data_IF_572364002469
#
_entry.id   IF_572364002469
#
_cell.length_a   1.000
_cell.length_b   1.000
_cell.length_c   1.000
_cell.angle_alpha   90.00
_cell.angle_beta   90.00
_cell.angle_gamma   90.00
#
_symmetry.space_group_name_H-M   'P 1'
#
loop_
_entity.id
_entity.type
_entity.pdbx_description
1 polymer ?
#
# COMPACT_ATOMS: atom_id res chain seq x y z
N UNK A 1 6.29 14.80 10.88
CA UNK A 1 4.52 14.84 10.61
C UNK A 1 3.63 14.84 11.99
N UNK A 2 3.14 16.53 11.75
CA UNK A 2 2.70 17.08 12.71
C UNK A 2 0.87 17.19 13.00
N UNK A 3 0.39 16.92 11.69
CA UNK A 3 -1.22 16.52 11.18
C UNK A 3 -1.02 15.25 11.42
N UNK A 4 -2.61 15.05 11.57
CA UNK A 4 -3.20 13.53 11.84
C UNK A 4 -3.21 13.45 10.01
N UNK A 5 -3.88 14.97 9.39
CA UNK A 5 -3.75 14.72 7.38
C UNK A 5 -2.51 14.27 6.80
N UNK A 6 -1.61 14.66 7.68
CA UNK A 6 -0.32 14.19 7.12
C UNK A 6 -0.16 12.82 7.16
N UNK A 7 -0.41 12.18 8.44
CA UNK A 7 -0.22 10.48 8.59
C UNK A 7 -1.39 9.40 8.09
N UNK A 8 -2.84 10.11 7.69
CA UNK A 8 -3.54 9.89 6.88
C UNK A 8 -3.33 9.65 5.48
N UNK A 9 -2.41 10.66 4.90
CA UNK A 9 -2.44 10.56 3.63
C UNK A 9 -1.51 9.44 3.36
N UNK A 10 -0.11 8.78 4.65
CA UNK A 10 0.79 8.60 4.79
C UNK A 10 -0.03 6.77 4.44
N UNK A 11 -1.32 6.60 5.08
CA UNK A 11 -1.81 5.50 5.17
C UNK A 11 -2.76 5.53 3.72
N UNK A 12 -3.24 6.03 2.99
CA UNK A 12 -3.55 5.70 1.53
C UNK A 12 -2.70 5.67 0.84
N UNK A 13 -1.24 6.10 0.99
CA UNK A 13 -0.19 6.08 0.04
C UNK A 13 0.79 4.27 0.50
N UNK A 14 0.23 3.73 1.89
CA UNK A 14 0.60 2.55 2.32
C UNK A 14 -0.65 1.62 1.38
N UNK A 15 -1.70 2.18 1.71
CA UNK A 15 -3.02 0.78 1.17
C UNK A 15 -2.64 0.77 -0.01
N UNK A 16 -2.08 1.65 -1.28
CA UNK A 16 -1.77 1.69 -2.34
C UNK A 16 -0.72 1.00 -2.84
N UNK A 17 0.48 1.14 -2.04
CA UNK A 17 1.74 0.49 -1.65
C UNK A 17 1.45 -1.13 -2.16
N UNK A 18 0.48 -1.32 -0.95
CA UNK A 18 0.10 -3.00 -0.42
C UNK A 18 -1.18 -3.48 -1.12
N UNK A 19 -1.53 -3.20 -1.95
CA UNK A 19 -2.88 -2.93 -2.56
C UNK A 19 -4.11 -3.57 -1.83
N UNK A 20 -4.24 -2.73 -0.52
CA UNK A 20 -5.63 -2.90 0.97
C UNK A 20 -6.27 -2.12 0.12
N UNK A 21 -7.83 -2.71 -0.44
CA UNK A 21 -8.84 -2.19 -0.65
C UNK A 21 -9.95 -1.57 0.54
N UNK A 22 -9.74 -2.34 1.23
CA UNK A 22 -10.41 -2.39 2.65
C UNK A 22 -10.30 -1.43 3.84
N UNK A 23 -9.86 0.02 3.42
CA UNK A 23 -9.80 1.10 4.27
C UNK A 23 -10.93 1.84 4.66
N UNK A 24 -11.66 0.43 5.51
CA UNK A 24 -12.79 1.67 6.51
C UNK A 24 -13.06 2.52 7.38
N UNK A 25 -14.05 2.70 8.10
CA UNK A 25 -13.98 3.59 9.54
C UNK A 25 -13.48 2.76 10.80
N UNK A 26 -13.42 1.80 10.75
CA UNK A 26 -13.26 0.71 11.78
C UNK A 26 -11.87 0.58 11.31
N UNK A 27 -11.26 -0.18 10.08
CA UNK A 27 -9.79 -0.20 9.76
C UNK A 27 -9.33 1.35 10.04
N UNK A 28 -9.26 2.29 10.74
CA UNK A 28 -8.28 3.11 11.29
C UNK A 28 -8.53 4.24 12.65
N UNK A 29 -7.80 4.24 13.54
CA UNK A 29 -8.51 5.45 14.96
C UNK A 29 -7.81 6.07 15.45
N UNK A 30 -8.14 7.09 16.11
CA UNK A 30 -7.65 8.27 16.76
C UNK A 30 -7.47 7.89 18.06
N UNK A 31 -5.97 7.71 18.79
CA UNK A 31 -5.73 8.05 20.24
C UNK A 31 -6.34 8.85 20.99
N UNK A 32 -6.82 9.03 21.59
CA UNK A 32 -7.33 10.08 22.84
C UNK A 32 -6.60 9.89 24.35
N UNK A 33 -5.58 10.55 24.33
CA UNK A 33 -5.07 10.02 25.99
C UNK A 33 -5.80 10.62 26.92
N UNK A 34 -5.65 10.44 28.18
CA UNK A 34 -6.44 11.32 29.38
C UNK A 34 -6.20 12.98 29.41
N UNK A 35 -4.51 13.09 28.69
CA UNK A 35 -4.04 13.93 28.85
C UNK A 35 -3.35 14.31 27.89
N UNK A 36 -3.05 15.90 27.04
CA UNK A 36 -2.67 15.92 25.97
C UNK A 36 -3.56 15.78 24.62
N UNK A 37 -2.86 16.26 23.27
CA UNK A 37 -3.41 16.12 22.23
C UNK A 37 -3.43 14.76 21.82
N UNK A 38 -4.96 14.69 21.22
CA UNK A 38 -4.98 13.29 20.21
C UNK A 38 -4.39 12.95 18.94
N UNK A 39 -3.81 11.68 18.52
CA UNK A 39 -3.04 11.45 17.43
C UNK A 39 -3.44 10.38 16.80
N UNK A 40 -3.68 10.05 15.45
CA UNK A 40 -3.79 8.71 14.76
C UNK A 40 -3.11 7.35 15.10
N UNK A 41 -4.26 6.23 15.70
CA UNK A 41 -3.20 5.37 16.30
C UNK A 41 -2.33 4.68 14.74
N UNK A 42 -1.58 3.97 15.41
CA UNK A 42 -0.63 3.57 13.78
C UNK A 42 -1.63 2.53 13.19
N UNK A 43 -1.28 2.43 11.74
CA UNK A 43 -1.99 1.80 11.11
C UNK A 43 -2.02 -0.05 11.52
N UNK A 44 -3.24 -0.28 11.26
CA UNK A 44 -3.45 -1.44 11.60
C UNK A 44 -4.48 -2.27 10.33
N UNK A 45 -4.97 -3.63 10.58
CA UNK A 45 -5.92 -4.33 9.72
C UNK A 45 -5.47 -4.02 8.19
N UNK A 46 -4.32 -5.20 7.90
CA UNK A 46 -3.65 -5.05 6.51
C UNK A 46 -4.46 -6.50 6.08
N UNK A 47 -4.89 -7.43 7.03
CA UNK A 47 -5.06 -8.55 6.21
C UNK A 47 -5.19 -9.08 4.89
N UNK A 48 -6.12 -8.47 4.50
CA UNK A 48 -6.86 -7.99 3.32
C UNK A 48 -5.92 -7.98 1.82
N UNK A 49 -5.04 -7.64 2.30
CA UNK A 49 -3.99 -6.71 1.06
C UNK A 49 -2.95 -8.00 0.44
N UNK A 50 -2.06 -7.44 -0.16
CA UNK A 50 -1.12 -7.98 -1.20
C UNK A 50 -1.76 -9.60 -1.96
N UNK A 51 -2.80 -9.31 -2.57
CA UNK A 51 -3.82 -10.27 -2.97
C UNK A 51 -3.79 -11.44 -1.92
N UNK A 52 -4.20 -11.27 -0.54
CA UNK A 52 -4.58 -12.49 0.16
C UNK A 52 -5.73 -13.30 0.22
N UNK A 53 -6.81 -12.61 -1.07
CA UNK A 53 -7.80 -13.11 -1.75
C UNK A 53 -7.79 -14.22 -2.76
N UNK A 54 -6.74 -13.64 -3.34
CA UNK A 54 -6.70 -14.64 -4.90
C UNK A 54 -5.96 -16.08 -4.48
N UNK A 55 -6.40 -17.00 -4.92
CA UNK A 55 -6.03 -18.36 -5.08
C UNK A 55 -4.42 -18.35 -5.37
N UNK A 56 -3.52 -19.50 -4.68
CA UNK A 56 -2.03 -19.42 -4.79
C UNK A 56 -2.18 -20.24 -6.52
N UNK A 57 -3.10 -21.04 -6.76
CA UNK A 57 -2.55 -21.39 -8.37
C UNK A 57 -3.13 -20.12 -9.05
N UNK A 58 -3.89 -19.56 -8.79
CA UNK A 58 -4.12 -18.36 -9.56
C UNK A 58 -3.02 -17.37 -9.97
N UNK A 59 -2.26 -17.07 -8.52
CA UNK A 59 -1.19 -16.33 -8.47
C UNK A 59 0.17 -16.80 -9.21
N UNK A 60 0.17 -18.26 -9.07
CA UNK A 60 1.15 -19.07 -10.00
C UNK A 60 1.17 -18.70 -11.48
N UNK A 61 -0.07 -18.80 -11.80
CA UNK A 61 -0.77 -18.60 -13.45
C UNK A 61 -0.21 -17.27 -13.53
N UNK A 62 -0.39 -16.42 -13.09
CA UNK A 62 0.02 -14.73 -13.81
C UNK A 62 1.30 -14.84 -13.66
N UNK A 63 2.24 -15.43 -12.58
CA UNK A 63 3.32 -14.99 -12.63
C UNK A 63 4.14 -16.10 -13.83
N UNK A 64 3.77 -17.01 -14.20
CA UNK A 64 4.35 -17.82 -15.47
C UNK A 64 3.91 -17.34 -16.79
N UNK A 65 2.46 -16.75 -16.59
CA UNK A 65 2.46 -15.90 -17.74
C UNK A 65 3.31 -14.58 -18.38
N UNK A 66 2.86 -13.91 -18.86
CA UNK A 66 3.13 -12.52 -19.05
C UNK A 66 4.06 -11.37 -18.04
N UNK A 67 4.66 -10.72 -17.73
CA UNK A 67 4.63 -9.63 -16.36
C UNK A 67 3.96 -8.70 -16.74
N UNK A 68 2.79 -8.84 -17.48
CA UNK A 68 1.90 -7.83 -17.86
C UNK A 68 0.65 -8.40 -17.09
N UNK A 69 0.22 -9.79 -16.76
CA UNK A 69 -0.62 -9.76 -16.16
C UNK A 69 -0.77 -9.46 -14.55
N UNK A 70 0.65 -9.71 -13.90
CA UNK A 70 0.67 -9.17 -12.42
C UNK A 70 0.55 -7.64 -12.69
N UNK A 71 0.99 -6.85 -13.96
CA UNK A 71 0.64 -5.55 -14.12
C UNK A 71 -0.81 -5.14 -13.62
N UNK A 72 -1.42 -5.47 -14.78
CA UNK A 72 -2.84 -5.55 -15.06
C UNK A 72 -3.80 -6.22 -13.95
N UNK A 73 -3.26 -6.93 -12.74
CA UNK A 73 -3.79 -7.36 -11.57
C UNK A 73 -3.87 -5.69 -10.66
N UNK A 74 -2.50 -5.18 -10.36
CA UNK A 74 -2.55 -4.16 -9.29
C UNK A 74 -3.23 -3.39 -9.79
N UNK A 75 -3.37 -2.96 -11.04
CA UNK A 75 -4.28 -1.57 -11.53
C UNK A 75 -6.02 -1.68 -10.65
N UNK A 76 -6.42 -2.58 -10.83
CA UNK A 76 -7.46 -3.07 -10.64
C UNK A 76 -8.17 -2.79 -9.26
N UNK A 77 -6.94 -1.86 -7.98
CA UNK A 77 -7.20 -1.99 -7.04
C UNK A 77 -8.01 -0.66 -6.88
N UNK A 78 -9.41 -0.22 -6.35
CA UNK A 78 -10.11 0.14 -5.92
C UNK A 78 -10.31 0.58 -4.27
N UNK A 79 -10.64 1.85 -3.92
CA UNK A 79 -11.36 1.95 -2.78
C UNK A 79 -12.69 2.18 -2.85
N UNK A 80 -13.55 0.69 -1.85
CA UNK A 80 -14.86 0.76 -1.70
C UNK A 80 -15.24 1.93 -1.29
N UNK A 81 -14.78 2.25 -0.04
CA UNK A 81 -15.20 3.25 1.07
C UNK A 81 -14.43 4.53 1.08
N UNK A 82 -14.53 5.08 -0.27
CA UNK A 82 -14.08 6.71 -0.90
C UNK A 82 -15.43 7.02 -1.84
N UNK A 83 -15.61 7.86 -1.83
CA UNK A 83 -16.68 8.67 -2.69
C UNK A 83 -16.31 8.02 -4.20
N UNK A 84 -17.34 7.55 -5.66
CA UNK A 84 -16.34 7.42 -6.82
C UNK A 84 -15.93 6.52 -6.72
N UNK A 85 -15.31 5.26 -5.59
CA UNK A 85 -14.36 4.02 -5.44
C UNK A 85 -13.28 4.11 -6.56
N UNK A 86 -12.62 5.79 -6.13
CA UNK A 86 -11.23 5.68 -7.06
C UNK A 86 -10.32 4.60 -7.06
N UNK A 87 -9.30 4.49 -8.19
CA UNK A 87 -8.42 3.42 -7.45
C UNK A 87 -7.24 4.18 -6.70
N UNK A 88 -6.29 3.00 -6.00
CA UNK A 88 -6.08 3.10 -4.94
C UNK A 88 -4.75 4.17 -5.17
N UNK A 89 -4.08 4.30 -6.26
CA UNK A 89 -2.83 5.03 -7.11
C UNK A 89 -3.49 6.43 -7.45
N UNK A 90 -4.20 6.69 -7.34
CA UNK A 90 -5.13 8.07 -7.70
C UNK A 90 -5.68 8.56 -6.48
N UNK A 91 -6.09 7.56 -5.49
CA UNK A 91 -6.61 8.31 -3.99
C UNK A 91 -5.94 8.83 -3.07
N UNK A 92 -4.15 7.81 -3.39
CA UNK A 92 -2.91 8.56 -2.84
C UNK A 92 -2.03 9.44 -3.52
N UNK A 93 -2.15 9.65 -4.86
CA UNK A 93 -1.89 10.83 -5.40
C UNK A 93 -2.13 12.01 -4.76
N UNK A 94 -3.89 12.21 -5.31
CA UNK A 94 -4.54 13.09 -4.74
C UNK A 94 -4.31 13.77 -3.15
N UNK A 95 -4.30 12.45 -1.98
CA UNK A 95 -4.06 13.13 -0.95
C UNK A 95 -2.26 13.71 -1.05
N UNK A 96 -1.42 13.01 -1.75
CA UNK A 96 -0.08 13.67 -1.67
C UNK A 96 0.29 15.34 -2.27
N UNK A 97 -1.33 15.22 -2.99
CA UNK A 97 -1.24 16.88 -3.27
C UNK A 97 -1.93 17.97 -2.61
N UNK A 98 -2.53 17.62 -1.57
CA UNK A 98 -3.27 17.84 -0.65
C UNK A 98 -2.75 18.31 0.66
N UNK A 99 -1.41 17.67 1.04
CA UNK A 99 -0.48 17.77 1.85
C UNK A 99 0.64 18.52 1.63
N UNK A 100 1.19 19.54 2.89
CA UNK A 100 2.01 20.14 2.62
C UNK A 100 3.19 20.21 1.77
N UNK A 101 3.50 20.85 0.82
CA UNK A 101 5.30 20.13 -0.11
C UNK A 101 5.93 19.43 0.74
N UNK A 102 6.34 19.69 1.59
CA UNK A 102 7.77 19.57 3.27
C UNK A 102 6.55 17.84 3.48
N UNK A 103 5.71 17.36 3.64
CA UNK A 103 4.79 16.04 3.75
C UNK A 103 4.82 15.57 2.71
N UNK A 104 4.80 15.86 1.59
CA UNK A 104 4.60 14.84 0.16
C UNK A 104 5.88 14.76 0.23
N UNK A 105 7.33 15.56 0.32
CA UNK A 105 8.67 15.22 0.10
C UNK A 105 9.11 13.61 1.09
N UNK A 106 8.60 14.26 2.18
CA UNK A 106 8.65 13.53 3.19
C UNK A 106 8.57 11.98 2.88
N UNK A 107 7.08 11.67 2.59
CA UNK A 107 6.76 10.50 1.97
C UNK A 107 7.16 9.96 0.51
N UNK A 108 7.66 11.08 -0.36
CA UNK A 108 8.48 10.20 -1.86
C UNK A 108 9.54 9.48 -0.54
N UNK A 109 10.09 10.21 0.31
CA UNK A 109 11.30 9.78 0.79
C UNK A 109 11.41 8.36 0.98
N UNK A 110 10.58 8.35 2.13
CA UNK A 110 10.17 6.67 2.22
C UNK A 110 10.27 6.06 1.37
N UNK A 111 9.47 6.29 0.52
CA UNK A 111 8.82 5.05 -0.79
C UNK A 111 10.38 5.21 -1.67
N UNK A 112 10.84 6.24 -1.83
CA UNK A 112 12.28 6.12 -2.72
C UNK A 112 12.75 4.92 -1.84
N UNK A 113 13.60 5.31 -0.31
CA UNK A 113 14.57 4.50 0.88
C UNK A 113 13.65 2.90 0.52
N UNK A 114 12.67 2.46 -0.04
CA UNK A 114 12.40 1.13 -0.05
C UNK A 114 12.78 0.28 -1.23
N UNK A 115 13.97 -0.38 -1.11
CA UNK A 115 14.84 -0.93 -2.30
C UNK A 115 14.06 -2.90 -2.24
N UNK A 116 14.05 -3.14 -3.45
CA UNK A 116 13.73 -4.48 -3.32
C UNK A 116 14.15 -5.76 -2.48
N UNK A 117 15.67 -5.68 -2.28
CA UNK A 117 16.25 -6.42 -1.00
C UNK A 117 15.59 -6.17 0.15
N UNK A 118 15.08 -5.02 0.54
CA UNK A 118 14.27 -5.53 2.08
C UNK A 118 12.94 -5.53 1.95
N UNK A 119 11.90 -5.30 0.64
CA UNK A 119 10.85 -5.75 0.55
C UNK A 119 11.28 -7.19 0.43
N UNK A 120 11.85 -8.08 -0.62
CA UNK A 120 12.31 -9.33 -0.21
C UNK A 120 12.32 -10.03 0.89
N UNK A 121 13.33 -9.47 2.01
CA UNK A 121 13.71 -9.68 3.17
C UNK A 121 12.43 -10.08 3.57
N UNK A 122 12.01 -8.78 3.87
CA UNK A 122 10.50 -8.65 5.19
C UNK A 122 9.52 -9.65 4.94
N UNK A 123 9.42 -10.53 3.21
CA UNK A 123 8.31 -11.37 2.98
C UNK A 123 9.28 -12.74 3.44
N UNK A 124 10.53 -12.90 2.86
CA UNK A 124 11.42 -14.00 3.45
C UNK A 124 11.46 -14.35 4.98
N UNK A 125 11.08 -13.45 5.61
CA UNK A 125 11.32 -13.38 7.01
C UNK A 125 9.80 -14.83 7.87
N UNK A 126 8.88 -14.48 6.68
CA UNK A 126 7.58 -15.88 6.96
C UNK A 126 8.21 -17.08 6.63
N UNK A 127 7.99 -17.86 7.70
CA UNK A 127 8.53 -19.51 7.59
C UNK A 127 7.73 -19.68 6.36
N UNK A 128 8.81 -20.50 5.71
CA UNK A 128 8.35 -21.77 4.36
C UNK A 128 7.06 -22.05 4.56
N UNK A 129 6.78 -22.39 5.59
CA UNK A 129 5.98 -23.64 5.57
C UNK A 129 4.18 -22.72 5.97
N UNK A 130 4.04 -21.74 6.06
CA UNK A 130 3.38 -20.29 5.79
C UNK A 130 2.71 -19.96 4.61
N UNK A 131 3.69 -19.83 4.21
CA UNK A 131 3.59 -18.77 2.95
C UNK A 131 4.56 -19.17 1.38
N UNK A 132 3.41 -19.72 0.42
CA UNK A 132 4.10 -20.33 -0.50
C UNK A 132 4.95 -19.66 -1.34
N UNK A 133 5.90 -19.78 -2.23
CA UNK A 133 6.76 -19.41 -3.23
C UNK A 133 5.78 -18.24 -3.94
N UNK A 134 4.99 -18.73 -4.86
CA UNK A 134 4.40 -17.96 -5.24
C UNK A 134 3.40 -17.26 -4.47
N UNK A 135 2.97 -17.11 -3.81
CA UNK A 135 2.28 -16.09 -2.58
C UNK A 135 3.45 -15.48 -2.41
N UNK A 136 4.96 -15.64 -2.05
CA UNK A 136 5.85 -14.65 -1.64
C UNK A 136 6.28 -13.87 -3.03
N UNK A 137 6.50 -14.48 -4.29
CA UNK A 137 7.25 -13.87 -5.43
C UNK A 137 5.53 -12.80 -6.09
N UNK A 138 4.30 -13.35 -5.80
CA UNK A 138 3.20 -11.98 -5.83
C UNK A 138 3.16 -11.48 -5.22
N UNK A 139 3.38 -10.96 -3.86
CA UNK A 139 2.98 -9.81 -2.99
C UNK A 139 4.40 -9.13 -3.06
N UNK A 140 5.45 -9.76 -3.63
CA UNK A 140 6.73 -9.11 -3.86
C UNK A 140 6.63 -8.00 -4.86
N UNK A 141 6.08 -8.76 -6.44
CA UNK A 141 5.46 -7.71 -7.32
C UNK A 141 4.48 -6.89 -7.23
N UNK A 142 3.64 -6.79 -6.41
CA UNK A 142 2.45 -5.68 -6.39
C UNK A 142 3.05 -4.77 -5.31
N UNK A 143 3.80 -5.37 -4.31
CA UNK A 143 4.83 -4.01 -3.93
C UNK A 143 6.10 -3.39 -4.96
N UNK A 144 6.48 -4.13 -5.45
CA UNK A 144 7.45 -3.35 -6.73
C UNK A 144 6.49 -2.59 -7.74
N UNK A 145 5.53 -3.10 -8.53
CA UNK A 145 5.04 -2.77 -9.21
C UNK A 145 4.26 -1.23 -8.21
N UNK A 146 3.32 -1.54 -7.35
CA UNK A 146 2.76 -0.17 -6.79
C UNK A 146 3.94 0.76 -6.73
N UNK A 147 4.85 0.54 -6.25
CA UNK A 147 5.89 1.40 -5.88
C UNK A 147 5.89 2.44 -7.15
N UNK A 148 6.16 1.91 -8.43
CA UNK A 148 6.87 2.57 -9.70
C UNK A 148 5.82 3.34 -9.50
N UNK A 149 4.63 2.56 -9.61
CA UNK A 149 3.13 3.39 -9.68
C UNK A 149 3.18 4.79 -9.65
N UNK A 150 3.04 4.48 -7.80
CA UNK A 150 2.60 5.66 -7.02
C UNK A 150 4.12 6.75 -7.32
N UNK A 151 5.00 6.32 -7.23
CA UNK A 151 6.29 7.23 -7.95
C UNK A 151 5.98 8.30 -8.94
N UNK A 152 5.74 7.30 -9.79
CA UNK A 152 5.26 8.26 -11.10
C UNK A 152 3.86 9.26 -11.30
N UNK A 153 2.51 9.05 -10.46
CA UNK A 153 1.35 9.49 -10.11
C UNK A 153 1.36 10.11 -9.34
N UNK A 154 2.07 9.94 -8.33
CA UNK A 154 2.44 11.51 -7.11
C UNK A 154 3.54 12.33 -7.33
N UNK A 155 4.61 12.21 -8.29
CA UNK A 155 5.74 12.99 -8.19
C UNK A 155 6.39 12.65 -9.69
N UNK A 156 6.03 12.29 -10.44
CA UNK A 156 6.52 12.96 -12.10
C UNK A 156 6.86 13.93 -12.18
N UNK A 157 7.37 14.45 -12.95
CA UNK A 157 7.81 16.36 -13.35
C UNK A 157 7.04 16.27 -14.98
#
# INVERSE_FOLDING_TARGET
LTAATDVFAGYLLFDALIANTDRNHENWAVVVPPEGDAWLAPSYDHATSLGFQEPTSRKAQWLAGDALQVGRWVERGRSSHFERKPHLVDLAAGAMQRVPRAVSRHWRQRLTSLTESAVSATIDAVPAGLLSQADRTFAFQIVRLNRERLLRACWAD
#
